data_IF_245973565484
#
_entry.id   IF_245973565484
#
_cell.length_a   1.000
_cell.length_b   1.000
_cell.length_c   1.000
_cell.angle_alpha   90.00
_cell.angle_beta   90.00
_cell.angle_gamma   90.00
#
_symmetry.space_group_name_H-M   'P 1'
#
loop_
_entity.id
_entity.type
_entity.pdbx_description
1 polymer ?
#
# COMPACT_ATOMS: atom_id res chain seq x y z
N UNK A 1 -22.70 76.91 -37.13
CA UNK A 1 -21.33 75.94 -37.28
C UNK A 1 -20.65 75.25 -36.39
N UNK A 2 -20.10 74.24 -37.09
CA UNK A 2 -20.39 73.00 -35.78
C UNK A 2 -19.07 72.58 -35.24
N UNK A 3 -19.55 72.03 -34.09
CA UNK A 3 -18.40 71.54 -32.91
C UNK A 3 -17.02 71.73 -32.80
N UNK A 4 -16.20 72.18 -32.00
CA UNK A 4 -15.09 71.54 -31.88
C UNK A 4 -14.85 70.51 -29.99
N UNK A 5 -14.80 69.31 -30.94
CA UNK A 5 -14.73 68.42 -29.67
C UNK A 5 -13.74 68.68 -28.82
N UNK A 6 -13.85 68.52 -27.00
CA UNK A 6 -12.70 68.64 -26.59
C UNK A 6 -13.07 68.02 -25.63
N UNK A 7 -12.27 66.43 -25.92
CA UNK A 7 -11.57 65.21 -24.95
C UNK A 7 -10.60 65.25 -24.77
N UNK A 8 -10.20 65.70 -23.67
CA UNK A 8 -8.85 65.53 -23.05
C UNK A 8 -8.23 64.02 -23.63
N UNK A 9 -7.01 64.52 -24.07
CA UNK A 9 -6.00 62.85 -24.43
C UNK A 9 -5.76 62.92 -23.17
N UNK A 10 -5.74 61.81 -22.65
CA UNK A 10 -5.22 60.89 -21.67
C UNK A 10 -3.43 61.04 -21.77
N UNK A 11 -2.60 61.33 -20.80
CA UNK A 11 -1.28 61.49 -20.81
C UNK A 11 -0.91 60.23 -21.20
N UNK A 12 0.07 60.11 -22.62
CA UNK A 12 0.24 58.46 -23.01
C UNK A 12 1.65 57.57 -22.48
N UNK A 13 1.52 58.55 -21.14
CA UNK A 13 2.63 57.79 -19.97
C UNK A 13 2.21 56.83 -19.00
N UNK A 14 0.85 56.74 -18.79
CA UNK A 14 0.05 55.53 -18.28
C UNK A 14 -0.01 54.53 -18.55
N UNK A 15 -0.43 54.19 -19.81
CA UNK A 15 -0.69 53.09 -20.56
C UNK A 15 0.66 52.32 -20.87
N UNK A 16 1.81 53.13 -20.24
CA UNK A 16 3.52 52.39 -20.81
C UNK A 16 4.09 51.66 -20.02
N UNK A 17 3.39 52.13 -18.49
CA UNK A 17 3.77 51.71 -17.42
C UNK A 17 2.83 50.53 -16.53
N UNK A 18 1.51 50.90 -16.99
CA UNK A 18 0.54 50.13 -16.81
C UNK A 18 0.82 48.59 -17.98
N UNK A 19 0.80 48.59 -19.36
CA UNK A 19 1.94 47.64 -19.72
C UNK A 19 3.16 46.80 -19.40
N UNK A 20 3.94 48.09 -19.06
CA UNK A 20 4.75 47.22 -17.99
C UNK A 20 4.45 46.40 -16.85
N UNK A 21 3.94 46.70 -16.27
CA UNK A 21 3.39 46.32 -15.07
C UNK A 21 2.79 44.92 -15.49
N UNK A 22 1.94 44.88 -16.07
CA UNK A 22 1.09 43.54 -16.89
C UNK A 22 2.65 42.55 -17.00
N UNK A 23 3.39 42.93 -18.29
CA UNK A 23 4.44 42.13 -18.43
C UNK A 23 5.01 41.82 -17.50
N UNK A 24 5.71 42.16 -16.23
CA UNK A 24 6.67 42.43 -15.03
C UNK A 24 5.54 40.83 -14.12
N UNK A 25 4.39 41.46 -14.00
CA UNK A 25 3.18 39.74 -13.45
C UNK A 25 3.43 38.45 -14.24
N UNK A 26 3.40 38.65 -15.40
CA UNK A 26 3.60 37.96 -16.20
C UNK A 26 4.22 36.46 -16.24
N UNK A 27 5.68 37.59 -16.39
CA UNK A 27 6.83 36.80 -16.02
C UNK A 27 7.08 36.51 -14.53
N UNK A 28 6.52 37.06 -14.11
CA UNK A 28 6.82 36.79 -12.36
C UNK A 28 5.87 35.57 -12.11
N UNK A 29 4.47 35.51 -12.78
CA UNK A 29 3.94 34.09 -12.63
C UNK A 29 4.47 33.27 -13.34
N UNK A 30 5.16 33.03 -14.60
CA UNK A 30 5.63 31.93 -15.39
C UNK A 30 6.91 31.81 -14.89
N UNK A 31 7.85 32.53 -14.03
CA UNK A 31 9.13 31.65 -13.06
C UNK A 31 8.25 31.24 -11.94
N UNK A 32 7.11 31.56 -11.35
CA UNK A 32 6.64 30.95 -10.10
C UNK A 32 6.04 29.50 -10.37
N UNK A 33 5.46 29.45 -11.58
CA UNK A 33 5.01 27.86 -12.15
C UNK A 33 6.05 27.15 -12.39
N UNK A 34 7.12 27.39 -13.47
CA UNK A 34 7.99 26.92 -13.45
C UNK A 34 9.10 26.36 -12.34
N UNK A 35 9.03 27.32 -11.11
CA UNK A 35 10.00 27.00 -10.28
C UNK A 35 9.34 25.95 -9.09
N UNK A 36 7.37 26.08 -9.07
CA UNK A 36 6.78 25.33 -8.53
C UNK A 36 7.06 23.95 -9.38
N UNK A 37 6.60 23.68 -10.54
CA UNK A 37 6.95 22.48 -11.30
C UNK A 37 8.38 22.33 -11.16
N UNK A 38 9.36 22.38 -11.25
CA UNK A 38 10.90 22.22 -10.91
C UNK A 38 10.56 21.24 -9.48
N UNK A 39 10.53 21.69 -8.24
CA UNK A 39 10.39 21.46 -6.95
C UNK A 39 9.15 20.11 -6.95
N UNK A 40 8.32 20.42 -7.81
CA UNK A 40 7.13 19.22 -7.99
C UNK A 40 7.80 18.18 -8.98
N UNK A 41 8.40 18.27 -9.38
CA UNK A 41 9.53 17.13 -10.31
C UNK A 41 10.91 16.63 -8.98
N UNK A 42 11.16 17.57 -8.45
CA UNK A 42 12.44 17.02 -8.22
C UNK A 42 11.88 16.25 -6.50
N UNK A 43 10.93 16.47 -5.72
CA UNK A 43 10.12 15.94 -4.87
C UNK A 43 9.91 14.74 -5.44
N UNK A 44 9.30 14.50 -6.35
CA UNK A 44 8.79 13.34 -7.03
C UNK A 44 10.26 12.26 -7.11
N UNK A 45 10.77 12.42 -7.91
CA UNK A 45 12.13 12.25 -8.16
C UNK A 45 12.80 11.67 -6.10
N UNK A 46 13.14 11.96 -5.71
CA UNK A 46 13.42 11.63 -4.00
C UNK A 46 12.85 10.71 -3.82
N UNK A 47 11.29 10.55 -3.66
CA UNK A 47 10.41 9.50 -3.65
C UNK A 47 10.88 8.60 -4.19
N UNK A 48 10.61 8.21 -5.30
CA UNK A 48 10.87 7.46 -6.49
C UNK A 48 12.21 6.58 -5.87
N UNK A 49 13.23 7.33 -5.57
CA UNK A 49 14.68 6.88 -5.39
C UNK A 49 14.43 6.64 -3.70
N UNK A 50 14.05 6.92 -3.02
CA UNK A 50 14.32 7.12 -1.39
C UNK A 50 13.46 5.37 -0.96
N UNK A 51 11.78 5.56 -2.09
CA UNK A 51 11.29 4.41 -2.06
C UNK A 51 11.87 2.96 -2.26
N UNK A 52 12.72 3.18 -3.51
CA UNK A 52 13.71 2.24 -4.26
C UNK A 52 14.75 1.44 -2.94
N UNK A 53 15.13 2.17 -2.77
CA UNK A 53 16.15 1.97 -1.52
C UNK A 53 15.98 1.46 -0.24
N UNK A 54 14.51 1.28 0.10
CA UNK A 54 13.60 0.82 1.04
C UNK A 54 13.65 -0.20 0.98
N UNK A 55 13.12 -0.79 -0.71
CA UNK A 55 12.49 -2.16 -1.05
C UNK A 55 13.81 -3.05 -1.60
N UNK A 56 14.51 -2.37 -1.99
CA UNK A 56 15.83 -3.01 -3.27
C UNK A 56 17.63 -2.62 -2.57
N UNK A 57 18.67 -3.44 -2.36
CA UNK A 57 19.55 -3.47 -2.18
C UNK A 57 20.83 -3.92 -2.62
N UNK A 58 22.16 -2.89 -2.97
CA UNK A 58 22.83 -4.07 -3.71
C UNK A 58 23.33 -4.79 -3.72
N UNK A 59 23.09 -5.98 -4.31
CA UNK A 59 23.52 -7.20 -4.64
C UNK A 59 25.06 -7.40 -3.82
N UNK A 60 26.18 -6.55 -4.06
CA UNK A 60 27.48 -6.46 -2.76
C UNK A 60 27.27 -6.60 -2.12
N UNK A 61 26.11 -6.21 -1.22
CA UNK A 61 25.75 -6.04 0.27
C UNK A 61 25.63 -7.90 0.58
N UNK A 62 24.37 -8.41 0.80
CA UNK A 62 24.28 -9.00 0.90
C UNK A 62 24.61 -10.92 -0.32
N UNK A 63 24.27 -10.50 -1.41
CA UNK A 63 24.19 -11.57 -2.29
C UNK A 63 25.75 -12.82 -2.46
N UNK A 64 25.78 -13.94 -3.09
CA UNK A 64 26.56 -14.62 -2.92
C UNK A 64 27.30 -14.33 -4.48
N UNK A 65 28.37 -13.93 -4.40
CA UNK A 65 29.33 -13.76 -5.80
C UNK A 65 30.08 -15.18 -6.30
N UNK A 66 29.85 -15.42 -7.78
CA UNK A 66 30.55 -16.61 -8.28
C UNK A 66 31.56 -15.85 -9.17
N UNK A 67 32.86 -16.16 -8.59
CA UNK A 67 34.29 -15.51 -9.47
C UNK A 67 34.52 -16.45 -10.39
N UNK A 68 33.87 -17.22 -10.53
CA UNK A 68 34.11 -18.39 -12.23
C UNK A 68 33.00 -17.68 -13.56
N UNK A 69 31.49 -17.65 -12.70
CA UNK A 69 30.81 -16.91 -13.80
C UNK A 69 31.07 -15.40 -14.01
N UNK A 70 31.23 -14.98 -12.77
CA UNK A 70 31.37 -13.40 -12.46
C UNK A 70 29.70 -12.62 -12.05
N UNK A 71 29.00 -13.36 -11.91
CA UNK A 71 27.71 -13.35 -11.08
C UNK A 71 26.96 -13.42 -9.84
N UNK A 72 26.22 -12.62 -9.59
CA UNK A 72 25.81 -12.17 -8.52
C UNK A 72 24.63 -13.87 -8.35
N UNK A 73 24.49 -14.28 -6.97
CA UNK A 73 23.46 -15.50 -7.34
C UNK A 73 21.65 -14.43 -6.44
N UNK A 74 21.53 -14.86 -6.77
CA UNK A 74 19.47 -14.16 -6.09
C UNK A 74 18.32 -14.97 -5.94
N UNK A 75 19.04 -15.67 -4.61
CA UNK A 75 17.68 -16.73 -4.24
C UNK A 75 16.62 -16.57 -3.71
N UNK A 76 16.32 -15.34 -3.68
CA UNK A 76 14.99 -14.42 -2.94
C UNK A 76 14.41 -13.52 -3.92
N UNK A 77 14.42 -13.86 -5.01
CA UNK A 77 14.13 -12.98 -5.88
C UNK A 77 14.94 -12.22 -6.81
N UNK A 78 14.96 -11.78 -8.01
CA UNK A 78 15.79 -10.44 -8.73
C UNK A 78 16.49 -11.57 -10.11
N UNK A 79 17.21 -11.00 -10.92
CA UNK A 79 17.90 -9.95 -10.62
C UNK A 79 16.52 -8.49 -11.13
N UNK A 80 16.17 -7.38 -10.71
CA UNK A 80 15.38 -6.47 -10.71
C UNK A 80 16.27 -5.08 -11.72
N UNK A 81 15.53 -4.97 -12.85
CA UNK A 81 15.72 -3.68 -13.17
C UNK A 81 15.02 -2.52 -12.77
N UNK A 82 15.52 -1.04 -12.11
CA UNK A 82 15.05 -0.34 -11.35
C UNK A 82 13.93 0.63 -12.70
N UNK A 83 14.12 0.56 -13.71
CA UNK A 83 13.43 1.30 -14.72
C UNK A 83 12.13 -0.14 -15.04
N UNK A 84 12.10 -1.03 -14.57
CA UNK A 84 10.75 -1.88 -14.55
C UNK A 84 10.03 -1.99 -13.54
N UNK A 85 10.68 -1.66 -12.53
CA UNK A 85 10.29 -1.46 -11.02
C UNK A 85 9.30 -0.07 -10.83
N UNK A 86 10.21 0.68 -11.39
CA UNK A 86 9.72 2.19 -11.26
C UNK A 86 8.60 2.33 -12.00
N UNK A 87 8.84 1.36 -13.72
CA UNK A 87 7.27 2.39 -14.35
C UNK A 87 6.63 1.43 -13.68
N UNK A 88 6.85 0.06 -13.65
CA UNK A 88 5.16 -0.88 -13.19
C UNK A 88 4.47 0.15 -11.97
N UNK A 89 5.27 0.17 -10.78
CA UNK A 89 5.13 0.63 -9.70
C UNK A 89 4.17 2.05 -9.85
N UNK A 90 3.81 2.67 -10.98
CA UNK A 90 3.36 3.95 -11.03
C UNK A 90 2.78 3.81 -12.46
N UNK A 91 1.43 3.45 -12.34
CA UNK A 91 0.36 3.66 -13.67
C UNK A 91 -0.27 4.54 -13.79
N UNK A 92 -0.14 5.64 -12.94
CA UNK A 92 -0.76 7.23 -13.22
C UNK A 92 0.10 8.64 -13.12
N UNK A 93 0.76 8.76 -12.84
CA UNK A 93 0.84 10.44 -12.25
C UNK A 93 2.57 10.82 -12.78
N UNK A 94 3.41 10.45 -12.27
CA UNK A 94 4.95 11.15 -13.03
C UNK A 94 5.16 10.26 -14.52
N UNK A 95 5.34 12.06 -15.36
CA UNK A 95 6.19 11.98 -16.29
C UNK A 95 7.23 10.46 -16.40
N UNK A 96 7.49 10.14 -17.89
CA UNK A 96 8.38 9.63 -17.83
C UNK A 96 9.36 9.91 -17.45
N UNK A 97 9.85 11.32 -17.94
CA UNK A 97 11.11 11.81 -17.71
C UNK A 97 11.40 11.83 -16.71
N UNK A 98 10.60 11.86 -15.45
CA UNK A 98 10.98 11.58 -13.92
C UNK A 98 11.45 10.46 -13.76
N UNK A 99 11.18 9.48 -13.98
CA UNK A 99 11.17 8.33 -13.69
C UNK A 99 12.50 7.31 -14.05
N UNK A 100 12.92 8.09 -15.61
CA UNK A 100 14.21 8.37 -16.41
C UNK A 100 15.40 8.39 -15.00
N UNK A 101 14.74 9.95 -14.92
CA UNK A 101 15.67 10.65 -13.81
C UNK A 101 16.16 10.28 -12.26
N UNK A 102 14.92 9.72 -11.93
CA UNK A 102 15.35 8.59 -10.57
C UNK A 102 15.97 7.55 -10.94
N UNK A 103 15.71 6.90 -11.52
CA UNK A 103 16.51 5.36 -12.61
C UNK A 103 18.01 6.01 -12.61
N UNK A 104 18.01 6.90 -13.03
CA UNK A 104 19.71 7.68 -13.19
C UNK A 104 20.53 7.88 -11.89
N UNK A 105 19.67 7.79 -11.19
CA UNK A 105 20.00 8.68 -9.29
C UNK A 105 20.37 7.24 -9.20
N UNK A 106 19.62 6.62 -8.79
CA UNK A 106 19.93 5.44 -8.19
C UNK A 106 21.06 4.27 -8.81
N UNK A 107 21.02 4.27 -10.43
CA UNK A 107 21.90 3.44 -10.90
C UNK A 107 23.15 4.75 -10.95
N UNK A 108 23.35 5.48 -10.43
CA UNK A 108 24.38 6.38 -10.81
C UNK A 108 25.96 5.74 -9.91
N UNK A 109 25.70 4.96 -8.84
CA UNK A 109 26.81 3.82 -8.18
C UNK A 109 27.61 2.70 -9.31
N UNK A 110 26.51 2.76 -10.66
CA UNK A 110 26.51 1.84 -11.20
C UNK A 110 26.43 0.15 -10.93
N UNK A 111 25.21 0.25 -10.41
CA UNK A 111 24.37 -0.81 -10.14
C UNK A 111 23.42 -0.84 -10.47
N UNK A 112 22.99 -1.99 -11.53
CA UNK A 112 22.13 -1.93 -12.20
C UNK A 112 21.27 -3.48 -12.70
N UNK A 113 21.56 -4.12 -11.59
CA UNK A 113 20.74 -5.67 -11.07
C UNK A 113 20.52 -5.39 -9.85
N UNK A 114 19.39 -4.85 -8.88
CA UNK A 114 18.85 -5.24 -8.09
C UNK A 114 18.28 -6.17 -7.13
N UNK A 115 19.06 -6.51 -5.46
CA UNK A 115 17.95 -7.55 -4.86
C UNK A 115 17.07 -7.09 -3.93
N UNK A 116 15.58 -7.52 -4.01
CA UNK A 116 15.11 -7.26 -2.71
C UNK A 116 15.33 -7.24 -1.65
N UNK A 117 14.98 -6.57 -0.42
CA UNK A 117 15.71 -6.32 0.72
C UNK A 117 14.46 -7.57 1.39
N UNK A 118 14.92 -8.12 2.69
CA UNK A 118 14.56 -9.27 3.20
C UNK A 118 13.18 -8.89 4.03
N UNK A 119 12.89 -7.80 3.75
CA UNK A 119 11.25 -6.88 4.48
C UNK A 119 10.77 -6.53 3.34
N UNK A 120 10.75 -6.56 1.64
CA UNK A 120 10.14 -5.95 0.95
C UNK A 120 8.87 -6.85 0.30
N UNK A 121 8.12 -6.35 -0.17
CA UNK A 121 7.08 -7.41 -1.20
C UNK A 121 7.80 -8.12 -2.14
N UNK A 122 8.84 -7.99 -2.92
CA UNK A 122 10.13 -8.59 -3.81
C UNK A 122 10.50 -9.70 -3.56
N UNK A 123 10.44 -9.87 -2.28
CA UNK A 123 11.48 -10.78 -1.49
C UNK A 123 10.79 -12.66 -1.47
N UNK A 124 11.00 -12.90 -2.70
CA UNK A 124 10.75 -14.25 -2.20
C UNK A 124 11.17 -15.23 -1.48
N UNK A 125 10.32 -15.40 -0.28
CA UNK A 125 10.73 -16.56 1.03
C UNK A 125 10.63 -18.02 0.24
N UNK A 126 11.68 -18.31 0.90
CA UNK A 126 11.96 -19.95 0.37
C UNK A 126 11.08 -20.59 1.50
N UNK A 127 10.42 -20.29 2.28
CA UNK A 127 8.90 -20.55 2.99
C UNK A 127 7.80 -20.28 2.43
N UNK A 128 7.28 -19.79 1.13
CA UNK A 128 6.66 -19.66 0.12
C UNK A 128 6.55 -20.33 -1.13
N UNK A 129 7.19 -21.93 -0.87
CA UNK A 129 7.01 -22.41 -2.18
C UNK A 129 6.01 -23.84 -1.61
N UNK A 130 4.88 -23.41 -1.21
CA UNK A 130 3.99 -24.42 -0.64
C UNK A 130 2.42 -23.61 -1.54
N UNK A 131 2.51 -24.27 -3.49
CA UNK A 131 1.66 -22.89 -3.43
C UNK A 131 0.23 -22.97 -2.69
N UNK A 132 -0.02 -21.95 -2.51
CA UNK A 132 -1.47 -21.33 -1.82
C UNK A 132 -2.92 -21.71 -2.10
N UNK A 133 -2.73 -23.02 -2.66
CA UNK A 133 -3.82 -23.20 -2.71
C UNK A 133 -4.89 -23.36 -1.68
N UNK A 134 -5.34 -22.35 -1.70
CA UNK A 134 -7.10 -22.47 -0.99
C UNK A 134 -7.60 -23.68 -0.56
N UNK A 135 -7.09 -24.26 0.17
CA UNK A 135 -7.25 -25.33 0.99
C UNK A 135 -8.54 -25.48 2.17
N UNK A 136 -9.55 -24.95 1.04
CA UNK A 136 -10.92 -24.99 1.70
C UNK A 136 -11.25 -26.37 2.26
N UNK A 137 -11.90 -25.44 3.88
CA UNK A 137 -12.58 -26.82 4.53
C UNK A 137 -13.46 -27.66 3.64
N UNK A 138 -14.31 -26.98 2.65
CA UNK A 138 -15.36 -27.93 1.77
C UNK A 138 -14.34 -29.04 1.47
N UNK A 139 -13.04 -28.77 0.98
CA UNK A 139 -12.42 -29.68 -0.43
C UNK A 139 -11.77 -30.68 0.88
N UNK A 140 -11.54 -30.93 2.20
CA UNK A 140 -11.11 -31.46 3.50
C UNK A 140 -12.17 -32.83 3.09
N UNK A 141 -10.93 -34.10 3.25
CA UNK A 141 -11.65 -35.59 2.69
C UNK A 141 -12.53 -36.16 4.40
N UNK A 142 -11.74 -35.41 5.21
CA UNK A 142 -12.91 -35.77 6.63
C UNK A 142 -12.43 -34.83 7.50
N UNK A 143 -12.59 -34.66 9.06
CA UNK A 143 -12.67 -34.12 10.32
C UNK A 143 -11.40 -33.39 10.76
N UNK A 144 -10.54 -34.59 10.59
CA UNK A 144 -9.34 -33.87 11.26
C UNK A 144 -8.06 -33.08 10.27
N UNK A 145 -8.28 -33.89 8.62
CA UNK A 145 -7.91 -32.54 7.90
C UNK A 145 -8.20 -31.32 7.81
N UNK A 146 -10.06 -30.99 8.00
CA UNK A 146 -10.38 -29.93 7.92
C UNK A 146 -9.88 -29.34 9.11
N UNK A 147 -9.79 -29.67 10.25
CA UNK A 147 -9.69 -28.85 11.54
C UNK A 147 -7.44 -28.49 11.62
N UNK A 148 -7.46 -29.43 11.34
CA UNK A 148 -5.94 -29.31 10.40
C UNK A 148 -5.34 -28.07 9.45
N UNK A 149 -6.23 -28.03 8.68
CA UNK A 149 -6.42 -26.73 7.78
C UNK A 149 -6.96 -25.48 8.69
N UNK A 150 -7.89 -25.35 9.14
CA UNK A 150 -8.43 -24.57 10.10
C UNK A 150 -7.37 -23.63 11.27
N UNK A 151 -6.40 -24.65 11.69
CA UNK A 151 -5.58 -24.21 12.84
C UNK A 151 -4.38 -23.85 11.58
N UNK A 152 -3.82 -24.43 11.01
CA UNK A 152 -2.80 -23.16 9.72
C UNK A 152 -3.75 -22.20 9.59
N UNK A 153 -4.68 -21.95 9.14
CA UNK A 153 -5.05 -20.30 8.90
C UNK A 153 -4.92 -19.33 10.23
N UNK A 154 -5.78 -20.02 11.73
CA UNK A 154 -5.68 -19.43 12.77
C UNK A 154 -4.49 -19.01 13.20
N UNK A 155 -2.83 -19.91 13.09
CA UNK A 155 -1.68 -19.57 12.93
C UNK A 155 -1.14 -18.58 12.25
N UNK A 156 -1.25 -18.37 11.19
CA UNK A 156 -1.56 -17.31 9.87
C UNK A 156 -1.87 -16.15 10.58
N UNK A 157 -3.07 -16.11 10.96
CA UNK A 157 -3.73 -15.05 11.51
C UNK A 157 -3.31 -14.31 12.38
N UNK A 158 -2.95 -14.72 13.92
CA UNK A 158 -2.12 -14.97 14.56
C UNK A 158 -0.84 -14.19 14.52
N UNK A 159 0.00 -14.65 13.48
CA UNK A 159 1.41 -14.16 13.12
C UNK A 159 1.08 -12.48 12.81
N UNK A 160 -0.12 -12.09 12.46
CA UNK A 160 -0.35 -11.36 11.37
C UNK A 160 -1.11 -10.57 12.47
N UNK A 161 -1.68 -10.42 13.19
CA UNK A 161 -2.34 -9.54 14.82
C UNK A 161 -1.80 -8.03 14.75
N UNK A 162 -0.64 -8.24 14.77
CA UNK A 162 0.24 -7.00 15.48
C UNK A 162 0.41 -6.44 14.17
N UNK A 163 0.20 -6.96 12.55
CA UNK A 163 0.59 -5.15 11.68
C UNK A 163 -0.82 -4.67 11.25
N UNK A 164 -2.10 -5.19 11.97
CA UNK A 164 -3.19 -4.67 12.09
C UNK A 164 -3.45 -3.60 13.27
N UNK A 165 -2.87 -4.03 14.30
CA UNK A 165 -2.27 -2.95 15.77
C UNK A 165 -2.83 -1.46 15.16
N UNK A 166 -4.23 -0.86 15.98
CA UNK A 166 -4.46 0.86 15.84
C UNK A 166 -3.23 1.51 15.76
N UNK A 167 -2.58 2.08 14.95
CA UNK A 167 -1.56 3.09 15.27
C UNK A 167 -2.17 4.03 15.04
N UNK A 168 -1.73 4.64 16.70
CA UNK A 168 -2.51 6.05 16.77
C UNK A 168 -1.31 7.23 17.18
N UNK A 169 -1.10 8.11 16.62
CA UNK A 169 -0.09 9.28 16.85
C UNK A 169 0.43 9.67 15.15
N UNK A 170 1.26 10.21 14.79
CA UNK A 170 2.11 10.79 14.18
C UNK A 170 2.70 9.25 12.99
N UNK A 171 2.31 8.25 13.49
CA UNK A 171 2.26 6.69 12.56
C UNK A 171 1.02 6.52 12.16
N UNK A 172 -0.04 7.32 12.27
CA UNK A 172 -1.04 6.74 11.76
C UNK A 172 -1.74 7.10 10.32
N UNK A 173 -2.64 6.79 9.66
CA UNK A 173 -3.31 7.71 8.61
C UNK A 173 -3.71 8.79 8.55
N UNK A 174 -3.16 9.73 7.43
CA UNK A 174 -3.72 10.88 7.45
C UNK A 174 -4.80 11.66 7.86
N UNK A 175 -5.04 12.86 8.64
CA UNK A 175 -6.53 13.00 9.24
C UNK A 175 -7.79 13.06 7.89
N UNK A 176 -7.22 12.99 6.28
CA UNK A 176 -7.85 12.98 5.69
C UNK A 176 -8.74 11.47 5.67
N UNK A 177 -7.75 10.31 5.84
CA UNK A 177 -8.16 9.08 6.05
C UNK A 177 -9.00 8.69 7.08
N UNK A 178 -8.96 9.77 7.94
CA UNK A 178 -9.70 9.66 9.29
C UNK A 178 -9.55 8.16 10.43
N UNK A 179 -9.83 7.90 11.56
CA UNK A 179 -9.69 7.12 12.46
C UNK A 179 -10.32 5.55 12.05
N UNK A 180 -10.02 4.42 12.12
CA UNK A 180 -10.20 3.65 11.81
C UNK A 180 -11.34 2.94 12.60
N UNK A 181 -12.77 2.05 11.90
CA UNK A 181 -13.64 1.78 12.31
C UNK A 181 -13.70 0.54 13.45
N UNK A 182 -12.15 0.30 13.55
CA UNK A 182 -11.88 -0.90 15.04
C UNK A 182 -11.22 -0.11 15.62
N UNK A 183 -11.56 -0.18 16.62
CA UNK A 183 -10.46 0.33 17.87
C UNK A 183 -9.62 -1.08 18.47
N UNK A 184 -8.94 -0.44 19.17
CA UNK A 184 -8.13 -1.52 20.86
C UNK A 184 -8.61 -2.67 21.04
N UNK A 185 -10.27 -2.34 21.28
CA UNK A 185 -11.38 -3.37 21.63
C UNK A 185 -11.72 -4.26 20.83
N UNK A 186 -11.80 -4.02 19.67
CA UNK A 186 -11.77 -5.30 18.46
C UNK A 186 -10.59 -5.44 18.21
N UNK A 187 -9.23 -5.03 18.21
CA UNK A 187 -8.18 -5.29 18.72
C UNK A 187 -8.10 -7.13 19.60
N UNK A 188 -8.41 -6.30 20.47
CA UNK A 188 -8.37 -7.05 21.72
C UNK A 188 -9.42 -8.23 21.83
N UNK A 189 -10.44 -8.25 21.11
CA UNK A 189 -11.39 -9.43 20.50
C UNK A 189 -11.01 -9.97 19.53
N UNK A 190 -10.48 -9.65 18.59
CA UNK A 190 -9.68 -10.42 17.55
C UNK A 190 -8.77 -11.34 18.07
N UNK A 191 -7.88 -10.82 19.25
CA UNK A 191 -6.90 -11.55 19.72
C UNK A 191 -7.66 -12.79 21.14
N UNK A 192 -8.79 -12.48 21.43
CA UNK A 192 -9.83 -13.31 21.94
C UNK A 192 -10.06 -14.58 21.12
N UNK A 193 -10.34 -14.12 19.59
CA UNK A 193 -11.68 -15.29 18.98
C UNK A 193 -10.10 -16.15 18.45
N UNK A 194 -9.17 -15.63 18.37
CA UNK A 194 -7.74 -16.50 17.57
C UNK A 194 -7.51 -17.34 18.75
N UNK A 195 -7.46 -17.04 19.92
CA UNK A 195 -7.32 -17.78 21.33
C UNK A 195 -8.16 -18.78 21.28
N UNK A 196 -9.40 -18.36 21.12
CA UNK A 196 -11.09 -19.46 21.57
C UNK A 196 -10.87 -19.87 20.55
N UNK A 197 -11.07 -19.84 18.88
CA UNK A 197 -11.23 -20.92 17.94
C UNK A 197 -9.90 -21.60 18.30
N UNK A 198 -8.84 -21.02 18.37
CA UNK A 198 -7.20 -22.90 18.25
C UNK A 198 -7.56 -23.57 19.43
N UNK A 199 -8.32 -22.88 20.84
CA UNK A 199 -8.13 -23.72 21.73
C UNK A 199 -9.37 -24.97 21.33
N UNK A 200 -10.51 -24.35 20.99
CA UNK A 200 -11.70 -25.45 20.84
C UNK A 200 -11.42 -26.04 19.46
N UNK A 201 -10.54 -25.77 18.47
CA UNK A 201 -10.16 -26.86 17.66
C UNK A 201 -8.95 -27.82 18.10
N UNK A 202 -8.58 -27.65 19.39
CA UNK A 202 -7.37 -28.94 19.83
C UNK A 202 -8.38 -29.29 20.22
N UNK A 203 -9.67 -29.55 20.74
CA UNK A 203 -10.05 -30.12 21.53
C UNK A 203 -10.34 -31.60 20.98
N UNK A 204 -10.97 -32.87 22.04
CA UNK A 204 -10.77 -33.67 21.00
C UNK A 204 -12.66 -33.91 20.40
N UNK A 205 -13.31 -33.10 21.36
CA UNK A 205 -14.41 -32.95 21.06
C UNK A 205 -14.98 -31.30 20.74
N UNK A 206 -14.64 -30.69 19.69
CA UNK A 206 -14.85 -29.20 19.60
C UNK A 206 -16.33 -29.15 19.83
N UNK A 207 -16.42 -28.16 20.08
CA UNK A 207 -18.41 -27.55 20.71
C UNK A 207 -18.79 -26.31 19.11
N UNK A 208 -19.42 -26.76 18.18
CA UNK A 208 -19.87 -26.32 17.18
C UNK A 208 -20.84 -25.16 17.44
N UNK A 209 -21.43 -24.86 18.27
CA UNK A 209 -21.85 -23.64 18.81
C UNK A 209 -20.80 -22.67 19.41
N UNK A 210 -19.81 -23.05 20.02
CA UNK A 210 -18.55 -21.95 20.17
C UNK A 210 -18.29 -21.56 19.08
N UNK A 211 -17.80 -22.43 18.02
CA UNK A 211 -17.00 -22.26 16.56
C UNK A 211 -18.40 -21.43 15.54
N UNK A 212 -19.88 -22.02 15.44
CA UNK A 212 -20.33 -20.94 14.74
C UNK A 212 -20.51 -19.17 15.52
N UNK A 213 -20.78 -19.24 16.80
CA UNK A 213 -20.26 -18.20 17.88
C UNK A 213 -19.35 -16.89 17.19
N UNK A 214 -18.07 -17.98 17.37
CA UNK A 214 -16.62 -17.10 16.89
C UNK A 214 -16.90 -16.84 15.45
N UNK A 215 -17.41 -17.71 14.33
CA UNK A 215 -17.79 -17.43 13.47
C UNK A 215 -18.06 -15.91 12.95
N UNK A 216 -19.31 -15.96 13.84
CA UNK A 216 -19.98 -14.43 13.38
C UNK A 216 -18.96 -13.12 13.93
N UNK A 217 -18.37 -13.68 15.18
CA UNK A 217 -17.72 -12.78 15.20
C UNK A 217 -16.44 -12.31 14.35
N UNK A 218 -16.09 -13.33 13.29
CA UNK A 218 -14.94 -12.82 12.33
C UNK A 218 -15.12 -12.08 11.40
N UNK A 219 -16.54 -12.70 11.00
CA UNK A 219 -17.47 -12.20 10.14
C UNK A 219 -17.48 -10.48 10.43
N UNK A 220 -18.00 -10.29 11.95
CA UNK A 220 -18.31 -8.66 11.66
C UNK A 220 -17.13 -7.56 11.90
N UNK A 221 -15.68 -8.73 12.45
CA UNK A 221 -14.12 -7.85 12.47
C UNK A 221 -14.07 -7.53 10.89
N UNK A 222 -14.33 -8.63 10.18
CA UNK A 222 -13.28 -8.64 9.14
C UNK A 222 -14.11 -7.79 8.13
N UNK A 223 -15.53 -7.59 7.81
CA UNK A 223 -16.55 -6.23 7.53
C UNK A 223 -15.86 -4.91 7.79
N UNK A 224 -15.70 -4.18 8.88
CA UNK A 224 -14.75 -3.41 9.71
C UNK A 224 -13.58 -3.10 9.22
N UNK A 225 -12.04 -4.33 9.05
CA UNK A 225 -11.52 -4.49 8.57
C UNK A 225 -11.41 -3.49 7.03
N UNK A 226 -12.19 -4.38 6.15
CA UNK A 226 -12.10 -4.62 4.48
C UNK A 226 -13.22 -3.32 4.36
N UNK A 227 -14.09 -2.50 4.98
CA UNK A 227 -14.24 -1.20 4.71
C UNK A 227 -13.34 -0.27 5.20
N UNK A 228 -12.44 -0.15 6.46
CA UNK A 228 -11.41 0.63 6.50
C UNK A 228 -10.46 0.93 5.26
N UNK A 229 -9.66 -0.64 5.14
CA UNK A 229 -9.40 -0.21 3.77
C UNK A 229 -9.95 -0.20 2.52
N UNK A 230 -11.21 0.03 2.02
CA UNK A 230 -11.70 0.33 1.09
C UNK A 230 -11.68 2.18 1.34
N UNK A 231 -11.87 2.08 2.11
CA UNK A 231 -11.90 3.97 2.41
C UNK A 231 -10.40 4.50 2.43
N UNK A 232 -9.30 3.43 2.78
CA UNK A 232 -8.08 4.34 2.65
C UNK A 232 -7.89 4.30 0.79
N UNK A 233 -8.03 3.30 0.26
CA UNK A 233 -8.14 3.27 -1.12
C UNK A 233 -8.44 4.39 -1.64
N UNK A 234 -10.04 4.79 -1.22
CA UNK A 234 -10.92 5.57 -2.06
C UNK A 234 -10.66 7.03 -1.72
N UNK A 235 -10.01 7.48 -0.29
CA UNK A 235 -8.80 8.65 -0.38
C UNK A 235 -8.10 8.88 -0.97
N UNK A 236 -7.05 7.96 -1.12
CA UNK A 236 -5.93 7.79 -2.05
C UNK A 236 -6.33 8.41 -3.54
N UNK A 237 -7.54 8.01 -3.76
CA UNK A 237 -8.46 8.48 -5.33
C UNK A 237 -8.86 9.37 -5.16
N UNK A 238 -9.09 10.09 -4.16
CA UNK A 238 -10.13 11.36 -4.19
C UNK A 238 -8.60 12.41 -4.16
N UNK A 239 -7.81 12.40 -3.29
CA UNK A 239 -6.52 13.19 -3.03
C UNK A 239 -6.01 13.31 -4.59
N UNK A 240 -5.34 11.97 -4.88
CA UNK A 240 -4.68 12.39 -6.32
C UNK A 240 -5.03 13.10 -7.66
N UNK A 241 -6.50 13.54 -7.04
CA UNK A 241 -6.97 14.44 -7.90
C UNK A 241 -6.53 15.88 -7.66
N UNK A 242 -6.84 16.22 -6.62
CA UNK A 242 -6.23 17.25 -5.73
C UNK A 242 -4.86 18.16 -5.58
N UNK A 243 -3.92 17.24 -5.54
CA UNK A 243 -2.92 17.52 -4.84
C UNK A 243 -1.28 16.38 -5.16
N UNK A 244 -0.51 16.55 -6.16
CA UNK A 244 0.16 15.39 -6.74
C UNK A 244 1.44 15.02 -5.46
N UNK A 245 1.70 16.04 -4.04
CA UNK A 245 2.41 15.84 -2.90
C UNK A 245 1.67 15.13 -1.99
N UNK A 246 0.26 15.04 -2.47
CA UNK A 246 -0.34 14.59 -1.22
C UNK A 246 -0.76 12.85 -1.68
N UNK A 247 -0.91 13.33 -3.00
CA UNK A 247 -1.45 11.60 -4.21
C UNK A 247 0.12 10.49 -3.61
N UNK A 248 1.51 10.88 -3.71
CA UNK A 248 2.51 10.22 -3.23
C UNK A 248 2.88 9.43 -2.01
N UNK A 249 2.14 10.03 -0.97
CA UNK A 249 1.63 10.15 0.32
C UNK A 249 0.50 8.77 0.66
N UNK A 250 -0.25 9.43 0.30
CA UNK A 250 -2.19 8.60 0.02
C UNK A 250 -1.78 7.33 -0.64
N UNK A 251 -0.79 6.93 -1.74
CA UNK A 251 -1.20 5.83 -2.35
C UNK A 251 -0.01 5.25 -2.36
N UNK A 252 1.00 5.39 -1.04
CA UNK A 252 2.05 4.67 -0.53
C UNK A 252 1.21 4.00 0.56
N UNK A 253 0.68 4.55 1.16
CA UNK A 253 -0.37 4.19 2.39
C UNK A 253 -1.23 3.08 1.70
N UNK A 254 -2.32 3.35 0.30
CA UNK A 254 -3.02 2.24 0.11
C UNK A 254 -2.26 1.10 -0.48
N UNK A 255 -0.97 1.26 -0.90
CA UNK A 255 -0.85 -0.41 -0.78
C UNK A 255 -0.02 -0.58 0.43
N UNK A 256 0.73 -0.04 0.93
CA UNK A 256 1.41 -0.30 2.42
C UNK A 256 0.20 -1.06 3.76
N UNK A 257 -0.71 -0.14 3.70
CA UNK A 257 -1.48 -0.16 5.13
C UNK A 257 -3.05 -1.12 4.52
N UNK A 258 -3.66 -0.28 3.15
CA UNK A 258 -4.93 -0.46 2.67
C UNK A 258 -4.76 -2.09 2.27
N UNK A 259 -4.34 -2.34 1.35
CA UNK A 259 -3.94 -3.71 0.10
C UNK A 259 -4.15 -4.53 1.15
N UNK A 260 -2.82 -4.88 2.47
CA UNK A 260 -2.46 -5.90 3.76
C UNK A 260 -3.88 -5.37 4.68
N UNK A 261 -4.66 -4.57 4.58
CA UNK A 261 -5.66 -4.77 5.67
C UNK A 261 -7.06 -5.43 4.78
N UNK A 262 -6.78 -4.98 3.60
CA UNK A 262 -7.75 -5.97 2.83
C UNK A 262 -7.51 -7.43 3.00
N UNK A 263 -6.60 -7.54 2.24
CA UNK A 263 -6.06 -9.38 2.55
C UNK A 263 -5.88 -9.83 3.93
N UNK A 264 -5.82 -9.04 5.08
CA UNK A 264 -6.37 -9.69 6.23
C UNK A 264 -7.89 -9.79 6.47
N UNK A 265 -8.59 -8.42 5.92
CA UNK A 265 -9.94 -8.73 6.11
C UNK A 265 -10.53 -9.87 5.84
N UNK A 266 -9.93 -10.48 4.39
CA UNK A 266 -10.08 -11.32 3.49
C UNK A 266 -9.98 -12.89 4.37
N UNK A 267 -8.68 -13.12 4.56
CA UNK A 267 -8.53 -14.04 5.73
C UNK A 267 -9.00 -14.16 6.71
N UNK A 268 -9.92 -13.20 7.58
CA UNK A 268 -10.66 -13.29 8.82
C UNK A 268 -12.09 -13.87 7.93
N UNK A 269 -12.34 -13.03 6.68
CA UNK A 269 -13.80 -13.30 6.25
C UNK A 269 -13.93 -15.05 6.00
N UNK A 270 -13.03 -15.53 5.46
CA UNK A 270 -12.52 -16.57 4.89
C UNK A 270 -12.45 -17.86 6.07
N UNK A 271 -11.75 -17.42 7.00
CA UNK A 271 -11.45 -17.99 8.57
C UNK A 271 -13.24 -18.63 9.30
N UNK A 272 -14.35 -17.43 9.03
CA UNK A 272 -15.68 -17.47 9.33
C UNK A 272 -16.60 -18.32 8.72
N UNK A 273 -15.94 -18.51 7.05
CA UNK A 273 -16.64 -19.55 6.19
C UNK A 273 -16.77 -20.46 6.23
N UNK A 274 -15.14 -20.86 6.71
CA UNK A 274 -14.87 -22.14 7.00
C UNK A 274 -15.18 -22.89 8.51
N UNK A 275 -14.95 -21.89 9.26
CA UNK A 275 -15.67 -22.15 10.58
C UNK A 275 -17.51 -22.66 9.74
N UNK A 276 -17.85 -22.28 9.44
CA UNK A 276 -19.37 -22.16 9.28
C UNK A 276 -19.49 -23.63 8.47
N UNK A 277 -18.60 -24.12 7.25
CA UNK A 277 -18.32 -24.97 6.86
C UNK A 277 -17.90 -26.46 7.49
N UNK A 278 -17.22 -25.83 8.15
CA UNK A 278 -16.65 -27.28 9.23
C UNK A 278 -17.58 -27.79 10.42
N UNK A 279 -18.92 -26.80 10.80
CA UNK A 279 -19.76 -26.81 11.48
C UNK A 279 -20.97 -27.71 11.05
N UNK A 280 -21.22 -27.08 9.62
CA UNK A 280 -22.38 -27.48 8.71
C UNK A 280 -22.05 -29.24 8.12
N UNK A 281 -20.30 -29.69 8.10
CA UNK A 281 -20.18 -30.84 7.24
C UNK A 281 -20.12 -32.25 8.63
N UNK A 282 -19.62 -31.33 9.46
CA UNK A 282 -19.17 -32.39 10.54
C UNK A 282 -19.81 -32.90 11.88
N UNK A 283 -20.97 -31.45 12.56
CA UNK A 283 -21.22 -31.52 13.75
C UNK A 283 -22.78 -31.42 13.30
N UNK A 284 -23.32 -31.37 12.20
CA UNK A 284 -24.73 -31.56 11.78
C UNK A 284 -25.33 -33.27 12.39
N UNK A 285 -26.27 -33.10 12.59
CA UNK A 285 -26.65 -34.40 13.10
C UNK A 285 -27.41 -35.43 12.11
#
# INVERSE_FOLDING_TARGET
MEQADSSPKKPHRTWEKEEQWHWEQEEAARLAEEQRVAEEREAAIEQMVSWFFDNFEDPQNKMHYDSEDEVYYYPYGGPFDAADVLSSFVNDYPKREWIEAAVERIQHSGTYEWAPTSHGEYYEHPEHDVDEADLSVSAALDKADAIGILLAKVDRLERRLDEIAPTYGHNGAPDEVGVPPYDNEDHDRLKELVAVVRNELSNETPDSSILYAESEKAASIAAKVIAYASKIADTAVQESTKTVAKYGTLLGMAHFTGFDLAKFGVELANLSSDLIALVAKFFSP
#
